data_IF_781092123663
#
_entry.id   IF_781092123663
#
_cell.length_a   1.000
_cell.length_b   1.000
_cell.length_c   1.000
_cell.angle_alpha   90.00
_cell.angle_beta   90.00
_cell.angle_gamma   90.00
#
_symmetry.space_group_name_H-M   'P 1'
#
loop_
_entity.id
_entity.type
_entity.pdbx_description
1 polymer ?
#
# COMPACT_ATOMS: atom_id res chain seq x y z
N UNK A 1 12.80 -4.40 -6.40
CA UNK A 1 12.44 -3.90 -7.55
C UNK A 1 12.44 -2.56 -7.83
N UNK A 2 12.63 -1.42 -8.69
CA UNK A 2 12.98 -0.27 -9.02
C UNK A 2 11.63 0.33 -8.69
N UNK A 3 11.85 1.67 -8.07
CA UNK A 3 10.38 2.53 -7.85
C UNK A 3 9.99 2.66 -9.22
N UNK A 4 10.21 3.25 -10.02
CA UNK A 4 9.69 3.13 -11.50
C UNK A 4 8.48 2.36 -12.04
N UNK A 5 9.01 0.87 -11.45
CA UNK A 5 8.19 -0.60 -11.84
C UNK A 5 7.22 -0.61 -10.70
N UNK A 6 7.80 -0.75 -9.43
CA UNK A 6 6.65 -0.09 -8.71
C UNK A 6 5.19 0.69 -8.88
N UNK A 7 5.60 1.59 -9.39
CA UNK A 7 4.81 2.71 -9.41
C UNK A 7 3.60 2.26 -10.26
N UNK A 8 4.23 1.43 -11.73
CA UNK A 8 3.43 1.12 -12.97
C UNK A 8 2.93 -0.10 -12.83
N UNK A 9 3.46 -0.69 -11.83
CA UNK A 9 2.42 -2.13 -11.50
C UNK A 9 1.15 -1.53 -10.47
N UNK A 10 1.61 -0.67 -9.49
CA UNK A 10 0.41 -0.48 -8.79
C UNK A 10 -0.32 0.38 -9.29
N UNK A 11 0.06 1.22 -10.08
CA UNK A 11 -1.03 2.23 -11.22
C UNK A 11 -2.06 1.40 -11.56
N UNK A 12 -1.32 0.40 -12.53
CA UNK A 12 -2.40 -0.99 -13.33
C UNK A 12 -2.91 -1.28 -12.78
N UNK A 13 -2.66 -2.43 -11.02
CA UNK A 13 -3.62 -3.04 -10.53
C UNK A 13 -4.42 -2.02 -9.89
N UNK A 14 -4.13 -0.58 -9.61
CA UNK A 14 -5.30 0.30 -8.87
C UNK A 14 -6.41 0.43 -10.19
N UNK A 15 -5.96 0.64 -11.32
CA UNK A 15 -6.93 0.64 -12.54
C UNK A 15 -7.92 -0.48 -13.19
N UNK A 16 -6.91 -1.17 -12.83
CA UNK A 16 -7.68 -2.80 -12.99
C UNK A 16 -7.19 -3.96 -11.56
N UNK A 17 -8.09 -4.21 -11.17
CA UNK A 17 -8.20 -5.14 -10.04
C UNK A 17 -7.37 -6.67 -10.75
N UNK A 18 -7.54 -6.99 -11.51
CA UNK A 18 -7.62 -8.17 -12.38
C UNK A 18 -6.02 -8.35 -12.63
N UNK A 19 -5.53 -6.89 -13.01
CA UNK A 19 -3.59 -7.21 -13.01
C UNK A 19 -2.86 -7.84 -12.15
N UNK A 20 -3.78 -7.88 -10.79
CA UNK A 20 -2.83 -9.14 -9.65
C UNK A 20 -2.62 -10.77 -10.35
N UNK A 21 -3.66 -11.26 -11.12
CA UNK A 21 -3.62 -12.48 -11.59
C UNK A 21 -2.54 -12.13 -12.43
N UNK A 22 -2.10 -11.50 -13.55
CA UNK A 22 -1.23 -11.17 -14.59
C UNK A 22 0.52 -11.30 -14.20
N UNK A 23 0.42 -9.83 -13.03
CA UNK A 23 1.75 -10.05 -12.54
C UNK A 23 1.88 -10.63 -11.37
N UNK A 24 0.92 -11.56 -10.88
CA UNK A 24 1.51 -12.40 -9.38
C UNK A 24 0.88 -11.54 -8.02
N UNK A 25 0.54 -12.41 -7.09
CA UNK A 25 0.11 -11.80 -5.87
C UNK A 25 1.47 -10.95 -5.21
N UNK A 26 2.88 -12.28 -5.27
CA UNK A 26 3.60 -12.04 -4.53
C UNK A 26 4.59 -10.87 -5.21
N UNK A 27 4.45 -10.36 -6.64
CA UNK A 27 5.35 -9.28 -7.54
C UNK A 27 4.32 -8.18 -6.79
N UNK A 28 2.78 -8.31 -7.19
CA UNK A 28 2.23 -7.19 -6.18
C UNK A 28 2.83 -6.66 -5.22
N UNK A 29 2.72 -7.62 -4.10
CA UNK A 29 3.00 -7.54 -2.58
C UNK A 29 4.49 -6.77 -2.58
N UNK A 30 5.78 -7.16 -3.49
CA UNK A 30 7.07 -6.46 -3.69
C UNK A 30 6.72 -4.67 -3.82
N UNK A 31 6.05 -4.78 -5.03
CA UNK A 31 5.63 -3.35 -5.14
C UNK A 31 5.11 -2.20 -4.62
N UNK A 32 3.87 -2.63 -3.55
CA UNK A 32 3.02 -2.51 -2.78
C UNK A 32 3.90 -1.56 -1.86
N UNK A 33 5.10 -2.57 -1.07
CA UNK A 33 5.94 -2.35 0.17
C UNK A 33 6.86 -1.47 -0.29
N UNK A 34 7.50 -1.41 -1.73
CA UNK A 34 8.43 -0.56 -1.93
C UNK A 34 7.67 0.98 -1.92
N UNK A 35 6.25 1.12 -2.67
CA UNK A 35 5.64 2.34 -2.59
C UNK A 35 5.33 2.74 -0.95
N UNK A 36 4.82 1.90 -0.23
CA UNK A 36 4.95 2.18 1.38
C UNK A 36 6.13 3.04 1.74
N UNK A 37 7.05 2.35 1.74
CA UNK A 37 8.66 2.77 2.10
C UNK A 37 8.82 4.26 1.22
N UNK A 38 8.35 4.06 -0.20
CA UNK A 38 8.55 5.65 -0.35
C UNK A 38 7.96 6.91 -0.19
N UNK A 39 6.47 6.84 0.57
CA UNK A 39 5.35 7.48 0.69
C UNK A 39 5.86 7.76 2.39
N UNK A 40 6.02 6.53 3.02
CA UNK A 40 6.76 6.84 4.39
C UNK A 40 7.90 7.71 4.92
N UNK A 41 8.78 7.98 3.54
CA UNK A 41 9.58 9.08 3.47
C UNK A 41 9.03 10.35 3.28
N UNK A 42 8.11 10.44 2.98
CA UNK A 42 7.73 11.76 2.54
C UNK A 42 6.21 12.22 3.37
N UNK A 43 5.82 11.77 4.25
CA UNK A 43 4.63 11.38 4.79
C UNK A 43 4.83 11.22 6.36
N UNK A 44 4.82 11.77 7.38
CA UNK A 44 4.97 11.34 8.56
C UNK A 44 3.45 10.75 9.30
N UNK A 45 2.52 11.29 8.62
CA UNK A 45 1.45 10.42 9.13
C UNK A 45 0.83 9.29 8.47
N UNK A 46 1.47 8.98 7.22
CA UNK A 46 1.48 7.72 6.30
C UNK A 46 2.50 6.76 7.46
N UNK A 47 3.67 7.25 7.38
CA UNK A 47 4.68 6.49 8.33
C UNK A 47 3.82 6.09 9.58
N UNK A 48 3.42 6.68 10.32
CA UNK A 48 2.96 5.90 11.27
C UNK A 48 1.63 4.70 11.45
N UNK A 49 0.96 5.35 10.18
CA UNK A 49 -0.07 4.05 10.07
C UNK A 49 0.58 3.13 8.97
N UNK A 50 1.42 3.42 8.21
CA UNK A 50 2.17 2.32 8.23
C UNK A 50 3.03 1.68 9.13
N UNK A 51 3.71 2.01 10.50
CA UNK A 51 4.04 1.46 11.68
C UNK A 51 3.28 1.05 11.89
N UNK A 52 2.07 1.24 12.65
CA UNK A 52 0.86 0.69 12.94
C UNK A 52 0.09 -0.47 12.63
N UNK A 53 0.57 -0.72 11.19
CA UNK A 53 -0.52 -1.74 10.42
C UNK A 53 0.31 -3.10 10.38
N UNK A 54 2.05 -2.75 10.71
CA UNK A 54 2.88 -3.89 10.70
C UNK A 54 2.86 -4.32 12.38
N UNK A 55 2.62 -3.30 13.45
CA UNK A 55 2.72 -3.80 14.36
C UNK A 55 1.70 -4.37 15.24
N UNK A 56 0.25 -3.74 14.72
CA UNK A 56 -0.76 -4.18 15.30
C UNK A 56 -2.33 -3.83 14.08
N UNK A 57 -2.14 -5.08 13.14
CA UNK A 57 -2.61 -5.27 12.06
C UNK A 57 -4.33 -4.68 12.16
N UNK A 58 -4.53 -5.15 13.56
CA UNK A 58 -6.61 -5.23 13.75
C UNK A 58 -6.85 -3.51 14.07
N UNK A 59 -5.97 -2.96 15.01
CA UNK A 59 -5.91 -1.59 15.49
C UNK A 59 -5.96 -0.68 13.92
N UNK A 60 -4.92 -0.89 13.20
CA UNK A 60 -4.61 -0.62 11.63
C UNK A 60 -6.35 -0.25 11.17
N UNK A 61 -6.57 -1.90 11.09
CA UNK A 61 -7.93 -1.86 10.33
C UNK A 61 -9.26 -1.32 11.01
N UNK A 62 -9.57 -0.68 12.25
CA UNK A 62 -10.48 -0.09 12.83
C UNK A 62 -9.87 1.27 12.62
N UNK A 63 -8.68 1.75 12.92
CA UNK A 63 -8.24 3.30 11.83
C UNK A 63 -8.54 3.66 10.82
N UNK A 64 -8.85 2.27 9.64
CA UNK A 64 -9.02 2.59 8.12
C UNK A 64 -10.27 2.82 8.36
N UNK A 65 -11.13 2.13 9.14
CA UNK A 65 -12.43 2.07 8.82
C UNK A 65 -13.06 3.47 9.30
N UNK A 66 -12.12 4.08 10.61
CA UNK A 66 -13.00 4.95 11.15
C UNK A 66 -12.62 6.21 10.18
N UNK A 67 -11.81 6.31 9.53
CA UNK A 67 -11.16 7.36 8.30
C UNK A 67 -12.07 7.38 7.16
N UNK A 68 -12.61 5.95 6.71
CA UNK A 68 -13.50 5.76 5.56
C UNK A 68 -15.22 6.20 5.55
N UNK A 69 -15.22 6.67 7.07
CA UNK A 69 -16.95 6.81 7.35
C UNK A 69 -17.36 8.34 7.33
N UNK A 70 -15.52 8.86 7.59
CA UNK A 70 -15.43 10.59 7.57
C UNK A 70 -15.82 11.28 6.27
N UNK A 71 -15.17 10.48 5.26
CA UNK A 71 -14.82 10.85 4.14
C UNK A 71 -16.44 10.81 3.21
#
# INVERSE_FOLDING_TARGET
MKLRQAKKIMKNVRLYAGMIWVYGSGRVDIACNRMCRYHSKIDEKFKKLHQLANENPVAFAQAIRFISRKI
#
